data_IF_525040927392
#
_entry.id   IF_525040927392
#
_cell.length_a   1.000
_cell.length_b   1.000
_cell.length_c   1.000
_cell.angle_alpha   90.00
_cell.angle_beta   90.00
_cell.angle_gamma   90.00
#
_symmetry.space_group_name_H-M   'P 1'
#
loop_
_entity.id
_entity.type
_entity.pdbx_description
1 polymer ?
#
# COMPACT_ATOMS: atom_id res chain seq x y z
N UNK A 1 2.61 -6.72 2.52
CA UNK A 1 3.56 -6.94 3.52
C UNK A 1 4.81 -7.85 3.03
N UNK A 2 5.00 -8.82 2.83
CA UNK A 2 6.42 -9.40 2.22
C UNK A 2 7.55 -8.31 3.02
N UNK A 3 7.50 -7.19 2.02
CA UNK A 3 8.67 -6.24 2.44
C UNK A 3 9.15 -5.84 3.85
N UNK A 4 7.81 -5.41 4.17
CA UNK A 4 7.95 -5.08 5.89
C UNK A 4 8.17 -5.84 6.47
N UNK A 5 7.47 -7.03 6.33
CA UNK A 5 7.88 -8.18 7.39
C UNK A 5 9.29 -8.72 7.85
N UNK A 6 10.27 -8.34 7.25
CA UNK A 6 11.75 -8.20 6.84
C UNK A 6 12.19 -7.00 7.69
N UNK A 7 11.83 -5.95 7.78
CA UNK A 7 12.61 -5.11 8.78
C UNK A 7 11.96 -5.08 10.23
N UNK A 8 12.94 -4.54 11.13
CA UNK A 8 12.81 -4.64 12.46
C UNK A 8 11.62 -3.17 12.71
N UNK A 9 11.94 -3.19 14.41
CA UNK A 9 10.82 -1.94 14.84
C UNK A 9 11.76 -0.71 14.95
N UNK A 10 12.97 -0.67 14.60
CA UNK A 10 13.90 0.40 14.32
C UNK A 10 13.80 0.88 12.41
N UNK A 11 14.30 -0.29 12.03
CA UNK A 11 14.61 -0.07 10.43
C UNK A 11 13.31 0.24 9.86
N UNK A 12 12.22 -0.20 10.65
CA UNK A 12 10.53 0.83 9.75
C UNK A 12 10.61 2.12 9.76
N UNK A 13 11.41 2.40 10.71
CA UNK A 13 10.74 3.92 10.68
C UNK A 13 12.17 4.90 10.06
N UNK A 14 13.26 4.37 10.30
CA UNK A 14 14.41 4.93 9.35
C UNK A 14 14.44 5.41 7.76
N UNK A 15 14.85 6.72 7.56
CA UNK A 15 14.59 7.22 6.31
C UNK A 15 16.04 6.51 5.53
N UNK A 16 15.55 6.97 4.46
CA UNK A 16 17.54 6.73 3.51
C UNK A 16 17.68 7.88 3.62
N UNK A 17 17.91 9.07 3.78
CA UNK A 17 17.51 10.87 3.76
C UNK A 17 16.90 11.64 4.21
N UNK A 18 17.37 12.70 4.63
CA UNK A 18 16.10 13.63 5.44
C UNK A 18 14.92 14.01 4.50
N UNK A 19 14.41 13.52 3.14
CA UNK A 19 13.21 13.87 2.61
C UNK A 19 12.77 12.80 2.48
N UNK A 20 13.25 11.95 2.48
CA UNK A 20 12.62 10.34 2.58
C UNK A 20 11.99 9.88 3.42
N UNK A 21 10.50 9.77 3.08
CA UNK A 21 9.49 9.05 4.01
C UNK A 21 10.38 7.60 4.92
N UNK A 22 9.91 7.20 5.68
CA UNK A 22 9.77 6.07 6.52
C UNK A 22 8.74 4.96 6.41
N UNK A 23 8.86 3.99 6.08
CA UNK A 23 8.57 2.79 5.79
C UNK A 23 6.80 3.09 6.64
N UNK A 24 7.30 3.13 7.64
CA UNK A 24 5.92 3.36 8.90
C UNK A 24 5.44 4.37 8.75
N UNK A 25 5.82 5.78 8.02
CA UNK A 25 5.50 6.82 7.67
C UNK A 25 4.32 6.74 6.31
N UNK A 26 4.83 5.97 5.41
CA UNK A 26 4.27 5.31 4.26
C UNK A 26 2.61 5.04 4.37
N UNK A 27 2.94 3.57 5.44
CA UNK A 27 1.94 2.71 5.78
C UNK A 27 1.06 3.79 6.49
N UNK A 28 1.45 4.39 7.62
CA UNK A 28 0.52 5.49 7.87
C UNK A 28 -0.35 6.45 6.85
N UNK A 29 0.28 6.94 6.01
CA UNK A 29 -0.52 7.55 4.87
C UNK A 29 -1.04 6.69 4.08
N UNK A 30 -0.96 5.37 3.86
CA UNK A 30 -1.92 4.62 2.97
C UNK A 30 -3.06 4.12 3.29
N UNK A 31 -2.96 4.22 4.69
CA UNK A 31 -4.23 3.46 5.89
C UNK A 31 -5.00 4.81 5.79
N UNK A 32 -4.53 5.92 6.04
CA UNK A 32 -5.44 7.36 5.89
C UNK A 32 -5.96 7.72 5.05
N UNK A 33 -5.54 7.06 3.85
CA UNK A 33 -5.78 7.51 2.81
C UNK A 33 -7.04 6.78 1.85
N UNK A 34 -6.93 5.24 2.58
CA UNK A 34 -7.81 4.29 2.22
C UNK A 34 -9.12 4.05 2.87
N UNK A 35 -8.81 4.75 4.14
CA UNK A 35 -10.00 4.74 5.06
C UNK A 35 -10.83 6.19 4.26
N UNK A 36 -9.86 7.11 3.92
CA UNK A 36 -10.64 8.46 3.67
C UNK A 36 -11.67 8.30 2.54
N UNK A 37 -10.96 7.43 1.38
CA UNK A 37 -11.34 7.07 0.08
C UNK A 37 -12.71 6.58 0.27
N UNK A 38 -12.59 5.27 1.07
CA UNK A 38 -13.61 4.01 0.66
C UNK A 38 -14.41 4.09 2.02
N UNK A 39 -14.19 4.80 2.54
CA UNK A 39 -15.65 5.59 3.93
C UNK A 39 -16.75 5.35 3.18
N UNK A 40 -17.78 4.97 3.23
CA UNK A 40 -19.08 5.98 2.23
C UNK A 40 -19.00 5.90 1.00
N UNK A 41 -18.32 5.34 0.13
CA UNK A 41 -17.28 5.39 -0.91
C UNK A 41 -18.39 5.72 -1.83
N UNK A 42 -19.85 5.23 -2.22
CA UNK A 42 -20.51 5.58 -3.12
C UNK A 42 -21.14 6.70 -2.72
N UNK A 43 -21.64 7.42 -2.00
CA UNK A 43 -22.16 7.79 -0.61
C UNK A 43 -21.83 9.75 -0.69
N UNK A 44 -20.49 9.50 -0.39
CA UNK A 44 -19.26 10.92 0.45
C UNK A 44 -18.18 11.02 -1.00
N UNK A 45 -17.58 12.00 -0.51
CA UNK A 45 -16.33 12.28 -1.18
C UNK A 45 -15.08 12.02 -0.78
N UNK A 46 -14.29 10.99 -1.69
CA UNK A 46 -13.20 9.95 -1.02
C UNK A 46 -12.18 11.36 -0.42
N UNK A 47 -12.49 12.46 -0.30
CA UNK A 47 -11.89 13.14 0.89
C UNK A 47 -12.68 13.90 1.84
N UNK A 48 -12.49 13.14 3.02
CA UNK A 48 -13.28 13.00 4.08
C UNK A 48 -12.57 14.71 5.00
N UNK A 49 -13.98 14.97 4.99
CA UNK A 49 -12.84 17.23 6.15
C UNK A 49 -13.13 16.26 7.25
N UNK A 50 -12.89 15.33 7.79
CA UNK A 50 -11.85 15.34 9.37
C UNK A 50 -10.53 14.82 9.35
N UNK A 51 -9.82 14.23 7.65
CA UNK A 51 -9.31 13.86 7.54
C UNK A 51 -7.64 14.84 7.42
N UNK A 52 -6.89 14.51 8.49
CA UNK A 52 -5.47 15.21 8.50
C UNK A 52 -4.56 14.81 7.88
N UNK A 53 -4.20 15.16 6.65
CA UNK A 53 -3.74 14.32 5.68
C UNK A 53 -1.87 14.80 6.26
N UNK A 54 -1.72 15.45 6.86
CA UNK A 54 -0.35 16.23 6.49
C UNK A 54 0.07 15.32 7.62
N UNK A 55 -1.07 15.24 9.26
CA UNK A 55 -0.17 14.45 9.83
C UNK A 55 0.16 13.00 9.49
N UNK A 56 -0.16 12.77 8.68
CA UNK A 56 0.01 11.19 8.39
C UNK A 56 1.44 10.87 7.85
N UNK A 57 2.28 12.11 7.63
CA UNK A 57 3.79 11.73 7.09
C UNK A 57 4.35 12.56 8.33
N UNK A 58 4.00 12.47 9.79
CA UNK A 58 4.76 12.95 11.23
C UNK A 58 4.61 11.55 11.25
N UNK A 59 6.18 10.90 11.85
CA UNK A 59 6.16 9.55 12.25
C UNK A 59 5.70 10.11 14.25
N UNK A 60 5.08 9.59 14.61
CA UNK A 60 4.09 9.93 15.98
C UNK A 60 4.21 8.70 16.13
N UNK A 61 4.87 7.83 15.84
CA UNK A 61 4.89 5.95 16.58
C UNK A 61 5.05 6.00 18.23
N UNK A 62 5.15 5.38 18.70
CA UNK A 62 5.58 4.57 20.01
C UNK A 62 7.15 3.95 19.33
N UNK A 63 7.91 3.76 20.57
CA UNK A 63 9.41 3.39 20.03
C UNK A 63 9.28 1.82 20.07
N UNK A 64 10.28 1.04 19.53
CA UNK A 64 10.52 -0.64 19.38
C UNK A 64 8.96 -1.07 18.82
N UNK A 65 9.11 -2.31 19.13
CA UNK A 65 7.64 -3.39 18.62
C UNK A 65 6.75 -2.28 18.32
N UNK A 66 6.20 -2.20 19.39
CA UNK A 66 4.97 -0.86 19.80
C UNK A 66 4.42 -0.31 18.50
N UNK A 67 5.61 0.54 18.08
CA UNK A 67 6.07 1.37 16.96
C UNK A 67 5.35 1.06 15.88
N UNK A 68 6.51 -0.28 15.73
CA UNK A 68 6.15 -0.95 14.50
C UNK A 68 4.66 -1.51 14.14
N UNK A 69 4.26 -2.20 15.51
CA UNK A 69 2.78 -2.98 15.14
C UNK A 69 1.87 -1.65 15.07
N UNK A 70 2.00 -0.62 15.57
CA UNK A 70 1.15 0.93 15.13
C UNK A 70 1.00 1.08 13.90
N UNK A 71 2.21 1.21 13.15
CA UNK A 71 2.32 1.45 11.71
C UNK A 71 1.59 0.38 10.79
N UNK A 72 2.33 -1.05 11.22
CA UNK A 72 0.76 -2.03 10.77
C UNK A 72 -0.21 -1.56 10.49
N UNK A 73 -0.96 -1.73 12.16
CA UNK A 73 -2.21 -1.77 12.33
C UNK A 73 -3.28 -0.50 11.30
N UNK A 74 -2.11 1.04 11.40
CA UNK A 74 -3.04 2.15 10.60
C UNK A 74 -2.99 1.64 9.38
N UNK A 75 -2.29 1.04 8.70
CA UNK A 75 -2.32 0.31 7.50
C UNK A 75 -3.35 -0.93 7.10
N UNK A 76 -3.25 -1.47 7.75
CA UNK A 76 -4.47 -2.75 7.74
C UNK A 76 -6.23 -2.05 8.43
N UNK A 77 -5.96 -1.08 8.87
CA UNK A 77 -7.35 -0.12 9.23
C UNK A 77 -7.92 0.17 7.89
N UNK A 78 -6.84 1.05 7.27
CA UNK A 78 -7.50 1.59 5.58
C UNK A 78 -7.69 0.31 4.83
N UNK A 79 -7.07 -0.80 5.07
CA UNK A 79 -6.65 -1.73 3.78
C UNK A 79 -8.31 -2.56 4.20
N UNK A 80 -8.82 -2.94 5.63
CA UNK A 80 -10.08 -3.10 5.35
C UNK A 80 -10.93 -2.62 5.27
N UNK A 81 -11.01 -0.95 5.16
CA UNK A 81 -11.86 -0.62 4.78
C UNK A 81 -12.45 -0.61 2.97
N UNK A 82 -11.31 -0.83 2.34
CA UNK A 82 -10.69 -1.03 0.90
C UNK A 82 -11.81 -2.52 0.57
N UNK A 83 -10.62 -3.24 1.35
CA UNK A 83 -11.66 -4.69 0.94
C UNK A 83 -12.93 -5.16 1.16
N UNK A 84 -13.74 -4.45 2.32
CA UNK A 84 -15.24 -4.22 2.40
C UNK A 84 -15.85 -3.78 1.53
N UNK A 85 -15.34 -2.68 1.13
CA UNK A 85 -16.04 -1.79 -0.65
C UNK A 85 -15.77 -2.61 -1.96
N UNK A 86 -14.61 -3.17 -1.55
CA UNK A 86 -14.72 -4.08 -3.02
C UNK A 86 -15.74 -5.17 -3.04
N UNK A 87 -15.85 -5.82 -1.68
CA UNK A 87 -16.54 -7.17 -1.46
C UNK A 87 -18.14 -6.62 -1.48
N UNK A 88 -18.39 -5.22 -1.68
CA UNK A 88 -19.75 -4.68 -1.61
C UNK A 88 -20.22 -4.40 -3.48
N UNK A 89 -19.11 -3.96 -3.99
CA UNK A 89 -19.51 -3.16 -5.23
C UNK A 89 -19.95 -4.50 -6.38
N UNK A 90 -20.63 -3.97 -7.09
CA UNK A 90 -21.32 -4.85 -8.45
C UNK A 90 -20.57 -4.32 -9.71
N UNK A 91 -20.67 -5.30 -10.64
CA UNK A 91 -20.29 -4.68 -11.67
C UNK A 91 -20.57 -3.77 -12.58
N UNK A 92 -22.67 -3.16 -12.06
CA UNK A 92 -23.37 -2.21 -12.39
C UNK A 92 -23.01 -0.95 -11.89
N UNK A 93 -21.89 -0.64 -10.70
CA UNK A 93 -21.55 0.29 -10.04
C UNK A 93 -20.21 0.86 -10.83
N UNK A 94 -19.75 -0.23 -11.58
CA UNK A 94 -18.39 0.53 -11.86
C UNK A 94 -18.58 1.79 -12.74
N UNK A 95 -19.70 2.15 -13.33
CA UNK A 95 -20.00 2.97 -14.42
C UNK A 95 -20.59 4.34 -13.60
N UNK A 96 -20.72 4.08 -12.34
CA UNK A 96 -21.31 5.40 -11.08
C UNK A 96 -20.62 6.23 -11.05
N UNK A 97 -20.94 7.16 -10.73
CA UNK A 97 -20.08 8.70 -10.09
C UNK A 97 -20.03 8.69 -8.95
N UNK A 98 -18.91 8.77 -8.33
CA UNK A 98 -18.18 9.20 -7.12
C UNK A 98 -17.40 10.38 -7.23
N UNK A 99 -17.09 11.35 -5.87
CA UNK A 99 -16.18 12.51 -5.93
C UNK A 99 -15.03 12.23 -5.10
N UNK A 100 -14.05 12.88 -5.66
CA UNK A 100 -12.85 13.01 -5.21
C UNK A 100 -12.28 14.29 -4.90
N UNK A 101 -12.01 14.51 -3.80
CA UNK A 101 -11.90 16.73 -3.91
C UNK A 101 -12.83 17.73 -4.66
N UNK A 102 -13.96 17.02 -4.89
CA UNK A 102 -15.19 17.87 -5.21
C UNK A 102 -14.98 17.39 -6.70
N UNK A 103 -14.06 16.57 -7.13
CA UNK A 103 -13.92 16.25 -8.96
C UNK A 103 -14.44 14.84 -8.66
N UNK A 104 -15.47 15.06 -10.27
CA UNK A 104 -16.40 13.77 -10.28
C UNK A 104 -15.47 12.59 -10.57
N UNK A 105 -15.17 11.82 -10.61
CA UNK A 105 -14.92 10.30 -11.36
C UNK A 105 -16.06 8.70 -11.54
N UNK A 106 -15.46 7.94 -12.69
CA UNK A 106 -16.42 7.14 -12.19
C UNK A 106 -15.66 6.54 -10.82
N UNK A 107 -16.47 4.92 -10.72
CA UNK A 107 -15.75 4.09 -9.81
C UNK A 107 -14.60 3.60 -10.14
N UNK A 108 -14.94 3.09 -11.91
CA UNK A 108 -13.63 1.89 -12.29
C UNK A 108 -12.41 2.98 -12.04
N UNK A 109 -12.67 4.58 -12.54
CA UNK A 109 -11.12 5.53 -12.56
C UNK A 109 -10.95 5.45 -11.30
N UNK A 110 -12.33 5.70 -10.37
CA UNK A 110 -11.47 5.87 -8.65
C UNK A 110 -10.27 4.62 -8.37
N UNK A 111 -10.79 3.67 -8.57
CA UNK A 111 -10.42 2.55 -8.29
C UNK A 111 -8.82 2.20 -8.87
N UNK A 112 -8.87 2.43 -10.21
CA UNK A 112 -7.59 2.76 -11.20
C UNK A 112 -6.67 3.55 -10.38
N UNK A 113 -7.11 4.30 -9.73
CA UNK A 113 -6.41 5.90 -9.34
C UNK A 113 -5.87 5.40 -8.01
N UNK A 114 -6.98 4.60 -7.32
CA UNK A 114 -6.09 3.61 -5.72
C UNK A 114 -4.88 2.75 -5.82
N UNK A 115 -5.32 2.07 -7.36
CA UNK A 115 -4.20 1.24 -7.44
C UNK A 115 -3.23 1.62 -7.64
N UNK A 116 -2.75 2.51 -8.49
CA UNK A 116 -1.54 3.61 -9.35
C UNK A 116 -1.33 4.13 -7.89
N UNK A 117 -1.60 4.85 -7.09
CA UNK A 117 -1.50 4.78 -5.87
C UNK A 117 -0.47 4.08 -4.71
N UNK A 118 -1.24 2.90 -4.63
CA UNK A 118 -0.38 1.68 -4.03
C UNK A 118 0.89 0.82 -4.49
N UNK A 119 0.41 1.03 -5.89
CA UNK A 119 1.86 0.34 -6.85
C UNK A 119 2.81 1.00 -6.56
N UNK A 120 2.45 2.99 -6.72
CA UNK A 120 3.44 4.19 -6.07
C UNK A 120 4.29 3.18 -5.22
N UNK A 121 3.33 3.63 -4.33
CA UNK A 121 3.84 3.42 -2.40
C UNK A 121 4.51 2.21 -2.70
N UNK A 122 4.09 1.21 -2.82
CA UNK A 122 4.67 -0.38 -2.79
C UNK A 122 6.14 -0.03 -3.40
N UNK A 123 6.20 0.13 -4.51
CA UNK A 123 7.49 0.33 -5.26
C UNK A 123 8.84 1.02 -3.62
N UNK A 124 8.17 2.23 -3.33
CA UNK A 124 8.70 2.80 -2.37
C UNK A 124 9.20 1.84 -1.20
N UNK A 125 8.32 1.31 -1.03
CA UNK A 125 8.88 0.44 0.52
C UNK A 125 9.24 -0.75 0.09
N UNK A 126 9.06 -1.11 -1.22
CA UNK A 126 10.41 -2.34 -1.51
C UNK A 126 11.61 -1.91 -1.80
N UNK A 127 11.48 -1.11 -2.14
CA UNK A 127 13.03 -0.10 -2.55
C UNK A 127 13.65 0.55 -1.17
N UNK A 128 13.23 0.43 0.32
CA UNK A 128 13.48 1.48 1.05
C UNK A 128 13.86 0.20 1.63
N UNK A 129 12.82 -1.01 2.05
CA UNK A 129 12.65 -1.86 2.83
C UNK A 129 14.55 -3.04 2.59
N UNK A 130 14.02 -3.07 1.15
CA UNK A 130 15.26 -3.48 0.46
C UNK A 130 16.86 -3.47 0.97
N UNK A 131 17.24 -1.99 0.67
CA UNK A 131 18.12 -0.94 0.88
C UNK A 131 18.62 -1.59 2.47
N UNK A 132 17.34 -1.34 3.71
CA UNK A 132 17.84 -0.99 5.23
C UNK A 132 18.05 -2.83 5.20
N UNK A 133 17.87 -4.04 4.75
CA UNK A 133 17.78 -5.01 4.93
C UNK A 133 19.53 -5.34 4.26
N UNK A 134 19.85 -4.99 3.28
CA UNK A 134 20.64 -5.00 2.62
C UNK A 134 20.83 -6.77 2.13
N UNK A 135 22.00 -6.71 1.06
CA UNK A 135 21.73 -7.68 -0.44
C UNK A 135 21.79 -8.78 0.74
N UNK A 136 22.82 -9.13 1.48
CA UNK A 136 22.91 -10.63 2.36
C UNK A 136 21.47 -10.99 2.94
N UNK A 137 20.45 -10.20 3.48
CA UNK A 137 19.43 -10.75 4.63
C UNK A 137 18.24 -10.87 3.57
N UNK A 138 18.39 -10.20 2.59
CA UNK A 138 17.14 -9.89 1.62
C UNK A 138 16.54 -11.15 1.11
N UNK A 139 15.05 -11.45 1.39
CA UNK A 139 14.65 -12.61 0.92
C UNK A 139 14.14 -11.96 -0.11
N UNK A 140 13.86 -12.39 -1.36
CA UNK A 140 13.01 -11.83 -2.67
C UNK A 140 11.98 -12.58 -2.15
N UNK A 141 11.14 -11.76 -2.76
CA UNK A 141 9.70 -11.58 -2.53
C UNK A 141 8.59 -11.64 -3.87
N UNK A 142 9.42 -11.91 -4.91
CA UNK A 142 8.87 -11.88 -6.30
C UNK A 142 9.64 -13.38 -6.80
N UNK A 143 9.71 -13.15 -8.14
CA UNK A 143 10.89 -14.43 -8.54
C UNK A 143 11.99 -14.05 -8.70
N UNK A 144 13.25 -14.58 -8.22
CA UNK A 144 14.49 -14.20 -8.28
C UNK A 144 15.53 -14.17 -9.49
N UNK A 145 15.68 -12.88 -9.82
CA UNK A 145 16.68 -12.92 -11.23
C UNK A 145 17.20 -14.47 -11.71
N UNK A 146 17.16 -14.69 -12.65
CA UNK A 146 17.29 -16.00 -13.16
C UNK A 146 16.43 -16.97 -13.24
N UNK A 147 15.69 -16.74 -12.22
CA UNK A 147 14.72 -17.86 -11.26
C UNK A 147 12.96 -18.08 -12.30
N UNK A 148 13.20 -17.72 -13.19
CA UNK A 148 11.93 -17.80 -14.30
C UNK A 148 11.32 -18.80 -14.68
N UNK A 149 12.71 -19.53 -15.14
CA UNK A 149 12.60 -21.06 -15.44
C UNK A 149 11.96 -22.00 -14.65
N UNK A 150 12.61 -21.99 -13.44
CA UNK A 150 12.41 -23.10 -12.30
C UNK A 150 10.77 -22.33 -12.00
N UNK A 151 10.23 -20.89 -11.58
CA UNK A 151 8.98 -20.78 -11.29
C UNK A 151 7.95 -21.05 -12.58
N UNK A 152 8.28 -20.92 -13.82
CA UNK A 152 7.31 -21.83 -14.61
C UNK A 152 7.12 -23.35 -14.94
N UNK A 153 8.53 -23.98 -14.55
CA UNK A 153 8.36 -25.36 -14.05
C UNK A 153 7.41 -25.93 -13.39
N UNK A 154 7.95 -25.06 -12.08
CA UNK A 154 7.04 -25.62 -10.70
C UNK A 154 5.75 -25.03 -10.97
N UNK A 155 4.86 -24.16 -11.28
CA UNK A 155 3.34 -23.55 -11.97
C UNK A 155 3.04 -24.48 -13.34
N UNK A 156 3.85 -25.30 -13.66
CA UNK A 156 3.85 -25.94 -14.97
C UNK A 156 3.43 -25.83 -16.13
N UNK A 157 3.63 -24.32 -16.29
CA UNK A 157 4.01 -23.38 -17.40
C UNK A 157 4.57 -23.45 -18.60
N UNK A 158 4.13 -23.81 -19.63
CA UNK A 158 5.20 -23.91 -20.35
C UNK A 158 4.88 -22.97 -21.52
N UNK A 159 5.59 -21.88 -22.01
CA UNK A 159 5.76 -20.84 -23.02
C UNK A 159 5.65 -21.58 -24.13
N UNK A 160 4.42 -21.33 -25.09
CA UNK A 160 4.42 -21.41 -26.65
C UNK A 160 6.27 -21.10 -27.38
N UNK A 161 6.70 -21.87 -27.45
CA UNK A 161 7.81 -21.22 -28.16
C UNK A 161 7.28 -20.98 -29.92
N UNK A 162 7.07 -19.98 -30.26
CA UNK A 162 7.47 -19.68 -31.72
C UNK A 162 8.71 -19.94 -32.66
#
# INVERSE_FOLDING_TARGET
MKAVDQLDADAIRRTLDPETNSVAVILKHLGGNLRSRFTDFLATDGEKPDRRRDDEFVDDFPSGEAGRAAAIAAFESGWSVLTATLAALTDADLGRTVTIRGEPHTVARALARSLAHLAYHQGQVTLIARTLVGPERWKVITIPRGGSREHDARLGFRPNRA
#
